data_IF_817542376430
#
_entry.id   IF_817542376430
#
_cell.length_a   1.000
_cell.length_b   1.000
_cell.length_c   1.000
_cell.angle_alpha   90.00
_cell.angle_beta   90.00
_cell.angle_gamma   90.00
#
_symmetry.space_group_name_H-M   'P 1'
#
loop_
_entity.id
_entity.type
_entity.pdbx_description
1 polymer ?
#
# COMPACT_ATOMS: atom_id res chain seq x y z
N UNK A 1 13.19 -16.65 -19.42
CA UNK A 1 13.87 -15.08 -18.76
C UNK A 1 13.36 -13.55 -18.19
N UNK A 2 11.79 -13.38 -18.73
CA UNK A 2 11.40 -12.10 -18.08
C UNK A 2 10.67 -12.59 -16.88
N UNK A 3 9.90 -13.54 -17.11
CA UNK A 3 9.53 -14.05 -15.49
C UNK A 3 10.21 -14.16 -14.22
N UNK A 4 11.51 -14.70 -13.98
CA UNK A 4 12.28 -14.55 -14.05
C UNK A 4 12.81 -13.41 -12.83
N UNK A 5 13.30 -12.34 -14.11
CA UNK A 5 13.25 -10.86 -13.67
C UNK A 5 12.22 -10.10 -13.15
N UNK A 6 10.98 -10.56 -13.38
CA UNK A 6 9.74 -9.56 -12.79
C UNK A 6 9.75 -9.93 -11.32
N UNK A 7 10.00 -11.65 -11.08
CA UNK A 7 9.79 -12.94 -9.44
C UNK A 7 11.33 -12.04 -8.89
N UNK A 8 12.45 -11.80 -8.87
CA UNK A 8 13.51 -10.94 -8.42
C UNK A 8 13.38 -9.51 -8.33
N UNK A 9 12.72 -8.80 -9.29
CA UNK A 9 11.86 -7.81 -8.84
C UNK A 9 10.89 -7.51 -7.74
N UNK A 10 10.18 -8.17 -7.44
CA UNK A 10 9.13 -8.85 -6.58
C UNK A 10 9.50 -8.77 -5.05
N UNK A 11 10.87 -10.01 -5.37
CA UNK A 11 11.48 -9.82 -4.01
C UNK A 11 12.52 -8.88 -3.51
N UNK A 12 12.84 -8.27 -4.70
CA UNK A 12 13.54 -7.00 -4.33
C UNK A 12 13.01 -5.81 -3.72
N UNK A 13 11.32 -5.80 -4.20
CA UNK A 13 10.46 -4.86 -3.70
C UNK A 13 9.77 -5.28 -2.56
N UNK A 14 9.92 -6.75 -2.10
CA UNK A 14 9.36 -7.06 -0.44
C UNK A 14 10.35 -6.44 0.26
N UNK A 15 11.62 -6.45 -0.22
CA UNK A 15 12.82 -6.35 0.89
C UNK A 15 12.66 -4.90 1.07
N UNK A 16 12.54 -3.81 -0.08
CA UNK A 16 12.66 -2.81 0.06
C UNK A 16 11.31 -2.34 1.27
N UNK A 17 10.16 -2.87 0.86
CA UNK A 17 9.15 -2.94 2.37
C UNK A 17 9.56 -2.85 3.72
N UNK A 18 10.43 -4.11 4.31
CA UNK A 18 11.10 -4.36 5.39
C UNK A 18 12.04 -3.04 5.53
N UNK A 19 13.03 -2.81 4.96
CA UNK A 19 13.69 -1.47 4.87
C UNK A 19 12.89 -0.13 5.25
N UNK A 20 11.63 0.62 4.62
CA UNK A 20 10.56 1.10 4.98
C UNK A 20 10.53 1.02 6.27
N UNK A 21 10.09 -0.15 6.67
CA UNK A 21 9.33 -0.56 7.91
C UNK A 21 10.50 -0.29 9.41
N UNK A 22 11.56 -0.82 8.66
CA UNK A 22 12.58 -0.75 9.48
C UNK A 22 12.83 0.75 10.22
N UNK A 23 13.06 1.76 9.27
CA UNK A 23 13.27 2.97 9.31
C UNK A 23 11.94 3.96 10.51
N UNK A 24 10.80 3.40 10.36
CA UNK A 24 9.97 3.50 11.10
C UNK A 24 10.05 3.08 12.43
N UNK A 25 11.13 1.87 12.92
CA UNK A 25 11.15 1.28 14.08
C UNK A 25 12.11 1.73 14.46
N UNK A 26 13.09 1.98 13.95
CA UNK A 26 14.61 2.71 14.68
C UNK A 26 14.52 3.65 15.73
N UNK A 27 13.53 4.54 15.65
CA UNK A 27 13.60 5.63 16.75
C UNK A 27 13.18 4.71 18.31
N UNK A 28 12.34 3.75 18.10
CA UNK A 28 12.52 2.49 18.96
C UNK A 28 13.36 1.15 19.50
N UNK A 29 13.03 0.85 18.18
CA UNK A 29 14.05 -0.65 18.34
C UNK A 29 14.77 -0.55 16.87
N UNK A 30 15.94 -0.81 17.02
CA UNK A 30 16.60 -1.53 15.76
C UNK A 30 16.42 -3.10 15.11
N UNK A 31 15.40 -3.02 14.75
CA UNK A 31 15.30 -4.98 14.20
C UNK A 31 15.95 -4.93 12.97
N UNK A 32 16.71 -6.01 12.80
CA UNK A 32 17.49 -6.36 11.86
C UNK A 32 16.48 -6.33 10.54
N UNK A 33 16.68 -6.02 9.08
CA UNK A 33 16.25 -6.30 7.87
C UNK A 33 15.38 -7.38 7.58
N UNK A 34 16.43 -8.95 8.04
CA UNK A 34 16.13 -10.30 7.24
C UNK A 34 14.83 -10.76 8.00
N UNK A 35 14.93 -10.11 9.54
CA UNK A 35 13.45 -10.50 10.50
C UNK A 35 12.26 -9.36 9.78
N UNK A 36 12.30 -8.34 9.63
CA UNK A 36 11.12 -7.40 9.20
C UNK A 36 11.23 -8.02 7.29
N UNK A 37 11.30 -8.16 6.74
CA UNK A 37 11.46 -9.20 5.50
C UNK A 37 10.28 -9.97 5.71
N UNK A 38 11.45 -11.41 6.42
CA UNK A 38 10.91 -12.10 6.76
C UNK A 38 8.57 -12.53 7.16
N UNK A 39 9.07 -11.39 7.94
CA UNK A 39 7.57 -10.81 8.72
C UNK A 39 6.61 -10.37 7.59
N UNK A 40 6.94 -9.45 6.91
CA UNK A 40 6.02 -8.97 5.74
C UNK A 40 6.26 -10.45 4.99
N UNK A 41 6.57 -11.00 4.85
CA UNK A 41 6.21 -12.19 3.86
C UNK A 41 5.11 -13.66 4.43
N UNK A 42 5.55 -13.45 5.71
CA UNK A 42 4.82 -14.11 6.73
C UNK A 42 3.36 -13.30 6.73
N UNK A 43 3.16 -11.98 6.77
CA UNK A 43 1.96 -10.80 6.64
C UNK A 43 1.23 -11.30 5.53
N UNK A 44 2.03 -11.21 4.34
CA UNK A 44 1.74 -11.89 2.84
C UNK A 44 0.76 -12.52 3.45
N UNK A 45 1.35 -14.01 3.28
CA UNK A 45 0.83 -15.23 3.20
C UNK A 45 -0.53 -15.56 4.09
N UNK A 46 -0.77 -14.65 5.75
CA UNK A 46 -1.29 -14.42 6.02
C UNK A 46 -2.90 -13.77 5.70
N UNK A 47 -2.16 -12.63 4.38
CA UNK A 47 -3.36 -11.92 3.49
C UNK A 47 -4.01 -12.58 2.92
N UNK A 48 -3.36 -13.68 2.26
CA UNK A 48 -4.10 -15.09 1.30
C UNK A 48 -4.89 -15.59 2.21
N UNK A 49 -4.50 -16.30 2.97
CA UNK A 49 -5.22 -16.95 4.08
C UNK A 49 -6.59 -16.83 4.80
N UNK A 50 -6.50 -15.38 5.12
CA UNK A 50 -7.35 -15.09 5.85
C UNK A 50 -7.93 -13.84 5.78
N UNK A 51 -9.38 -13.36 5.12
CA UNK A 51 -9.72 -12.07 4.48
C UNK A 51 -9.94 -10.96 5.38
N UNK A 52 -9.79 -9.84 5.32
CA UNK A 52 -9.95 -8.93 6.04
C UNK A 52 -8.42 -8.03 6.22
N UNK A 53 -7.52 -7.93 5.91
CA UNK A 53 -5.66 -7.87 6.07
C UNK A 53 -5.44 -8.20 7.36
N UNK A 54 -5.49 -9.19 7.71
CA UNK A 54 -4.99 -9.53 9.53
C UNK A 54 -3.54 -9.81 9.12
N UNK A 55 -2.93 -9.85 8.31
CA UNK A 55 -1.63 -10.20 8.36
C UNK A 55 -0.76 -8.98 8.98
N UNK A 56 -1.00 -7.66 8.62
CA UNK A 56 -0.56 -6.40 8.69
C UNK A 56 -0.57 -5.87 10.79
N UNK A 57 -1.60 -6.87 11.33
CA UNK A 57 -1.72 -7.34 12.31
C UNK A 57 -0.85 -8.51 12.85
N UNK A 58 -0.73 -9.10 12.74
CA UNK A 58 0.29 -10.14 12.72
C UNK A 58 1.31 -10.14 12.61
N UNK A 59 2.49 -9.17 11.90
CA UNK A 59 3.31 -8.88 11.68
C UNK A 59 3.92 -7.66 12.84
N UNK A 60 2.58 -6.77 13.40
CA UNK A 60 2.81 -5.76 14.13
C UNK A 60 2.78 -6.51 15.25
N UNK A 61 1.88 -7.41 16.05
CA UNK A 61 1.75 -8.21 16.84
C UNK A 61 3.27 -8.97 17.31
N UNK A 62 3.40 -9.54 16.13
CA UNK A 62 5.13 -10.60 16.37
C UNK A 62 6.01 -9.97 16.67
N UNK A 63 5.98 -8.35 16.03
CA UNK A 63 7.58 -7.49 16.99
C UNK A 63 7.17 -7.04 17.60
N UNK A 64 5.82 -6.84 17.78
CA UNK A 64 5.64 -6.05 19.67
C UNK A 64 5.91 -6.97 20.92
N UNK A 65 5.60 -8.46 20.35
CA UNK A 65 5.85 -9.58 21.47
C UNK A 65 7.19 -9.54 21.27
N UNK A 66 8.42 -10.15 20.23
CA UNK A 66 9.34 -10.68 20.15
C UNK A 66 10.71 -9.06 21.11
N UNK A 67 10.61 -8.04 20.35
CA UNK A 67 11.40 -6.97 20.64
C UNK A 67 11.07 -6.16 21.74
N UNK A 68 9.54 -6.46 22.46
CA UNK A 68 8.71 -5.91 23.49
C UNK A 68 8.64 -4.19 23.26
N UNK A 69 8.93 -3.60 22.08
CA UNK A 69 8.40 -2.39 21.58
C UNK A 69 6.50 -2.73 21.45
N UNK A 70 6.01 -1.26 22.19
CA UNK A 70 4.54 -1.50 22.62
C UNK A 70 3.62 -1.43 21.40
N UNK A 71 2.50 -2.16 21.27
CA UNK A 71 1.90 -2.61 20.00
C UNK A 71 0.98 -1.42 19.74
N UNK A 72 1.15 -0.45 20.06
CA UNK A 72 0.46 0.63 19.66
C UNK A 72 1.29 1.37 18.69
N UNK A 73 2.23 1.56 19.35
CA UNK A 73 3.32 2.28 18.32
C UNK A 73 3.44 1.69 17.04
N UNK A 74 3.84 0.15 17.27
CA UNK A 74 4.44 -0.32 15.79
C UNK A 74 3.17 -0.75 14.78
N UNK A 75 2.42 -0.87 15.39
CA UNK A 75 0.59 -0.51 14.70
C UNK A 75 0.40 1.11 13.73
N UNK A 76 1.08 1.85 14.79
CA UNK A 76 1.46 2.96 13.91
C UNK A 76 2.07 3.56 13.21
N UNK A 77 3.15 2.49 13.64
CA UNK A 77 4.04 2.19 12.38
C UNK A 77 3.74 1.90 10.83
N UNK A 78 2.75 0.78 11.09
CA UNK A 78 1.71 0.33 9.79
C UNK A 78 0.81 0.80 9.51
N UNK A 79 0.21 1.44 10.01
CA UNK A 79 -1.00 2.31 9.59
C UNK A 79 -0.19 3.75 8.87
N UNK A 80 0.85 4.58 8.99
CA UNK A 80 2.14 5.47 8.15
C UNK A 80 2.01 4.46 7.03
N UNK A 81 2.17 3.53 6.58
CA UNK A 81 2.72 2.79 5.67
C UNK A 81 1.52 2.85 4.77
N UNK A 82 0.29 2.57 5.34
CA UNK A 82 -0.87 1.65 4.38
C UNK A 82 -1.64 3.46 4.20
N UNK A 83 -1.42 4.70 5.01
CA UNK A 83 -1.74 5.95 4.64
C UNK A 83 -1.02 6.36 3.50
N UNK A 84 0.03 6.55 3.68
CA UNK A 84 1.02 6.89 2.51
C UNK A 84 0.92 6.28 1.52
N UNK A 85 0.34 4.85 1.40
CA UNK A 85 0.51 3.41 0.13
C UNK A 85 -0.90 4.48 -0.42
N UNK A 86 -2.09 4.26 0.48
CA UNK A 86 -3.33 4.82 -0.09
C UNK A 86 -3.19 6.52 -0.79
N UNK A 87 -2.63 7.42 -0.15
CA UNK A 87 -2.84 8.86 -0.89
C UNK A 87 -1.58 8.59 -2.04
N UNK A 88 -0.73 8.11 -2.23
CA UNK A 88 0.38 7.66 -3.67
C UNK A 88 -1.13 7.35 -4.58
N UNK A 89 -1.27 6.35 -3.87
CA UNK A 89 -2.58 5.94 -4.65
C UNK A 89 -3.95 6.75 -5.69
N UNK A 90 -4.51 7.78 -4.26
CA UNK A 90 -5.09 8.68 -4.79
C UNK A 90 -4.46 9.59 -5.77
N UNK A 91 -3.46 9.85 -5.68
CA UNK A 91 -2.79 11.10 -6.53
C UNK A 91 -2.82 10.37 -7.71
N UNK A 92 -2.62 9.18 -7.78
CA UNK A 92 -1.90 8.71 -9.12
C UNK A 92 -3.64 8.02 -9.90
N UNK A 93 -4.58 7.82 -9.36
CA UNK A 93 -5.93 7.37 -9.45
C UNK A 93 -6.52 8.97 -10.32
N UNK A 94 -6.08 9.97 -9.55
CA UNK A 94 -6.82 11.37 -9.77
C UNK A 94 -5.99 11.95 -11.12
N UNK A 95 -4.54 11.63 -11.16
CA UNK A 95 -3.64 11.87 -12.10
C UNK A 95 -3.11 11.40 -13.24
N UNK A 96 -3.29 10.48 -13.13
CA UNK A 96 -3.51 9.15 -14.81
C UNK A 96 -4.42 9.94 -16.01
N UNK A 97 -5.88 9.68 -15.28
CA UNK A 97 -6.98 10.19 -16.06
C UNK A 97 -6.95 11.51 -16.36
N UNK A 98 -6.68 12.75 -15.40
CA UNK A 98 -5.86 13.62 -15.46
C UNK A 98 -5.69 14.26 -16.63
N UNK A 99 -4.29 13.29 -16.77
CA UNK A 99 -3.21 13.72 -18.03
C UNK A 99 -3.96 13.18 -19.13
N UNK A 100 -4.86 12.21 -18.84
CA UNK A 100 -5.33 11.75 -20.70
C UNK A 100 -6.53 12.76 -20.89
N UNK A 101 -7.32 12.69 -20.05
CA UNK A 101 -8.16 13.72 -20.48
C UNK A 101 -7.36 15.49 -21.16
N UNK A 102 -6.16 15.74 -20.39
CA UNK A 102 -5.64 16.96 -20.74
C UNK A 102 -5.22 17.00 -22.41
N UNK A 103 -4.36 16.03 -22.53
CA UNK A 103 -4.40 15.35 -23.91
C UNK A 103 -5.21 15.22 -25.00
N UNK A 104 -6.79 15.55 -24.78
CA UNK A 104 -7.66 15.32 -25.35
C UNK A 104 -8.57 16.08 -25.05
N UNK A 105 -8.88 17.17 -24.48
CA UNK A 105 -9.45 18.02 -24.56
C UNK A 105 -10.53 18.09 -23.51
N UNK A 106 -10.52 17.00 -22.82
CA UNK A 106 -11.98 16.27 -22.01
C UNK A 106 -12.24 17.71 -20.91
N UNK A 107 -13.13 17.82 -20.61
CA UNK A 107 -14.06 18.63 -19.83
C UNK A 107 -14.15 17.49 -18.75
N UNK A 108 -13.12 18.12 -17.76
CA UNK A 108 -13.17 17.37 -16.30
C UNK A 108 -12.13 17.54 -15.52
N UNK A 109 -10.83 17.30 -15.94
CA UNK A 109 -9.15 17.66 -15.37
C UNK A 109 -9.13 18.84 -14.34
N UNK A 110 -10.58 19.88 -14.06
CA UNK A 110 -10.32 20.63 -13.00
C UNK A 110 -10.95 20.35 -11.77
N UNK A 111 -11.78 19.28 -11.88
CA UNK A 111 -12.53 18.54 -10.86
C UNK A 111 -11.19 17.63 -10.12
N UNK A 112 -10.84 16.68 -10.97
CA UNK A 112 -9.95 16.11 -10.74
C UNK A 112 -8.53 16.85 -9.82
N UNK A 113 -8.01 17.84 -10.52
CA UNK A 113 -7.17 18.56 -10.24
C UNK A 113 -7.61 19.04 -8.58
N UNK A 114 -8.87 19.42 -8.58
CA UNK A 114 -9.47 20.10 -7.22
C UNK A 114 -9.70 19.38 -6.16
N UNK A 115 -9.40 17.39 -6.49
CA UNK A 115 -9.82 16.65 -5.66
C UNK A 115 -8.30 15.82 -4.82
N UNK A 116 -7.02 16.42 -6.18
CA UNK A 116 -5.75 16.02 -5.86
C UNK A 116 -5.27 17.18 -4.75
N UNK A 117 -5.53 18.52 -4.82
CA UNK A 117 -5.39 19.50 -4.14
C UNK A 117 -5.96 19.44 -2.47
N UNK A 118 -7.29 18.78 -2.79
CA UNK A 118 -7.74 18.14 -1.56
C UNK A 118 -7.23 16.86 -0.56
N UNK A 119 -6.91 16.34 -1.35
CA UNK A 119 -6.22 14.88 -0.99
C UNK A 119 -4.76 15.45 0.12
N UNK A 120 -4.14 16.19 -0.97
CA UNK A 120 -2.68 16.62 -0.29
C UNK A 120 -2.84 17.62 0.63
N UNK A 121 -3.85 18.89 0.81
CA UNK A 121 -3.71 19.10 2.09
C UNK A 121 -4.26 18.27 3.62
N UNK A 122 -5.30 17.33 3.40
CA UNK A 122 -5.63 16.17 4.30
C UNK A 122 -4.64 15.43 4.58
N UNK A 123 -3.33 15.10 3.49
CA UNK A 123 -2.35 14.64 4.20
C UNK A 123 -1.76 15.92 5.24
N UNK A 124 -1.34 16.69 4.79
CA UNK A 124 -0.56 17.76 5.24
C UNK A 124 -0.86 18.22 6.21
N UNK A 125 -2.47 18.55 6.62
CA UNK A 125 -3.32 18.44 8.43
C UNK A 125 -3.03 17.34 8.98
N UNK A 126 -3.13 16.36 8.70
CA UNK A 126 -2.87 14.86 9.25
C UNK A 126 -1.65 14.71 10.10
N UNK A 127 -0.64 15.13 8.90
CA UNK A 127 1.15 14.83 9.47
C UNK A 127 1.18 16.28 10.52
N UNK A 128 0.65 16.81 9.98
CA UNK A 128 0.38 18.63 10.98
C UNK A 128 0.18 18.58 12.68
N UNK A 129 -1.05 17.64 12.36
CA UNK A 129 -2.00 17.76 13.81
C UNK A 129 -2.72 16.11 14.08
N UNK A 130 -1.86 15.49 14.01
CA UNK A 130 -2.47 14.02 14.34
C UNK A 130 -2.94 14.63 15.90
N UNK A 131 -3.11 14.74 16.75
CA UNK A 131 -3.35 14.95 17.96
C UNK A 131 -4.94 15.35 17.56
N UNK A 132 -5.15 16.35 16.53
CA UNK A 132 -6.34 16.87 16.13
C UNK A 132 -7.37 16.20 15.47
N UNK A 133 -6.93 15.16 14.80
CA UNK A 133 -7.50 14.13 13.75
C UNK A 133 -8.04 13.07 15.06
N UNK A 134 -6.95 12.72 16.00
CA UNK A 134 -7.30 11.82 17.37
C UNK A 134 -7.74 12.19 18.62
N UNK A 135 -8.40 13.63 18.56
CA UNK A 135 -9.39 14.31 19.12
C UNK A 135 -10.47 13.93 18.78
N UNK A 136 -10.97 13.52 17.41
CA UNK A 136 -11.93 12.97 16.91
C UNK A 136 -12.52 11.31 17.11
N UNK A 137 -11.01 11.03 17.46
CA UNK A 137 -11.12 9.14 18.15
C UNK A 137 -11.60 9.00 19.49
N UNK A 138 -11.59 10.11 20.56
CA UNK A 138 -12.21 10.35 21.99
C UNK A 138 -13.62 10.27 21.72
N UNK A 139 -14.07 10.10 20.79
CA UNK A 139 -15.93 10.09 20.50
C UNK A 139 -15.75 8.04 20.94
N UNK A 140 -15.01 7.34 19.88
CA UNK A 140 -15.05 5.91 19.78
C UNK A 140 -14.49 5.74 21.72
N UNK A 141 -13.77 6.17 22.34
CA UNK A 141 -13.48 5.86 23.88
C UNK A 141 -14.43 5.97 24.79
N UNK A 142 -15.34 6.78 24.17
CA UNK A 142 -16.90 7.32 24.80
C UNK A 142 -17.58 5.37 24.65
N UNK A 143 -17.33 4.94 24.06
CA UNK A 143 -18.04 3.90 23.64
C UNK A 143 -18.09 2.37 24.45
N UNK A 144 -16.31 2.37 24.88
CA UNK A 144 -15.84 1.47 25.32
C UNK A 144 -15.78 1.51 26.89
N UNK A 145 -16.16 0.62 27.01
CA UNK A 145 -16.38 -0.03 28.77
C UNK A 145 -15.25 0.96 29.79
N UNK A 146 -15.05 1.13 30.98
CA UNK A 146 -14.09 1.94 31.62
C UNK A 146 -12.61 1.59 32.12
N UNK A 147 -12.74 -0.20 31.89
CA UNK A 147 -11.68 -1.04 32.58
C UNK A 147 -10.78 -0.60 30.94
N UNK A 148 -11.63 -0.99 29.92
CA UNK A 148 -10.85 -0.96 28.30
C UNK A 148 -10.38 0.21 28.12
N UNK A 149 -10.70 0.96 28.60
CA UNK A 149 -10.35 2.77 28.16
C UNK A 149 -9.14 3.74 28.66
N UNK A 150 -8.30 3.25 29.74
CA UNK A 150 -7.04 3.08 29.45
C UNK A 150 -6.12 3.13 28.78
N UNK A 151 -6.35 1.39 28.62
CA UNK A 151 -5.44 0.76 27.59
C UNK A 151 -5.38 1.08 26.31
N UNK A 152 -6.73 1.52 25.76
CA UNK A 152 -7.10 2.07 24.34
C UNK A 152 -6.27 3.34 24.12
N UNK A 153 -6.74 3.97 25.17
CA UNK A 153 -5.80 5.12 25.19
C UNK A 153 -3.92 5.29 25.11
N UNK A 154 -3.55 4.72 25.72
CA UNK A 154 -2.18 4.37 25.60
C UNK A 154 -1.28 3.44 24.22
N UNK A 155 -2.87 2.82 24.22
CA UNK A 155 -2.22 2.46 22.50
C UNK A 155 -2.50 3.38 21.79
N UNK A 156 -3.23 4.07 21.82
CA UNK A 156 -3.77 5.31 20.53
C UNK A 156 -2.95 6.04 20.40
N UNK A 157 -2.26 6.95 21.66
CA UNK A 157 -0.99 7.43 22.44
C UNK A 157 -0.15 7.15 21.67
N UNK A 158 0.53 5.61 22.09
CA UNK A 158 1.62 5.11 21.66
C UNK A 158 1.12 5.36 19.65
N UNK A 159 0.40 4.97 19.39
CA UNK A 159 0.33 5.25 17.85
C UNK A 159 0.39 6.42 17.33
N UNK A 160 -0.02 7.62 17.68
CA UNK A 160 0.50 9.21 17.74
C UNK A 160 1.45 9.25 18.08
N UNK A 161 2.78 8.72 18.16
CA UNK A 161 3.98 9.20 18.71
C UNK A 161 4.65 8.54 18.10
N UNK A 162 4.10 7.39 17.07
CA UNK A 162 4.79 7.34 15.69
C UNK A 162 4.42 7.55 14.64
N UNK A 163 3.28 8.35 14.36
CA UNK A 163 3.59 9.97 13.24
C UNK A 163 3.65 10.54 14.06
N UNK A 164 4.58 10.98 14.98
CA UNK A 164 5.46 12.06 15.02
C UNK A 164 6.73 11.87 14.49
N UNK A 165 6.97 11.10 13.77
CA UNK A 165 8.14 10.94 12.94
C UNK A 165 8.43 11.24 11.97
N UNK A 166 7.15 11.55 11.09
CA UNK A 166 6.92 12.07 10.13
C UNK A 166 6.93 13.78 9.72
N UNK A 167 7.06 14.29 10.96
CA UNK A 167 8.03 15.45 10.80
C UNK A 167 9.39 15.47 10.42
N UNK A 168 10.24 14.64 10.87
CA UNK A 168 11.41 15.00 9.99
C UNK A 168 11.25 15.03 8.72
N UNK A 169 11.64 15.79 8.19
CA UNK A 169 11.79 15.56 6.52
C UNK A 169 12.53 14.59 6.15
N UNK A 170 13.66 14.47 6.93
CA UNK A 170 14.39 13.19 6.35
C UNK A 170 13.71 12.16 6.38
N UNK A 171 12.88 11.39 7.58
CA UNK A 171 11.80 10.55 7.79
C UNK A 171 11.18 10.64 6.42
N UNK A 172 10.59 11.74 6.41
CA UNK A 172 9.59 11.94 5.74
C UNK A 172 10.01 11.69 4.42
N UNK A 173 10.91 12.34 4.02
CA UNK A 173 11.72 11.97 2.32
C UNK A 173 11.58 10.86 1.94
N UNK A 174 12.48 9.89 2.77
CA UNK A 174 13.11 8.46 2.69
C UNK A 174 11.88 7.97 2.26
N UNK A 175 10.61 7.93 3.22
CA UNK A 175 9.78 6.58 3.36
C UNK A 175 8.68 6.90 2.10
N UNK A 176 8.42 8.69 1.73
CA UNK A 176 8.30 8.59 -0.03
C UNK A 176 8.74 8.14 -0.65
N UNK A 177 10.29 8.47 -0.72
CA UNK A 177 10.96 7.92 -1.72
C UNK A 177 10.43 5.90 -1.73
N UNK A 178 11.00 5.82 -0.61
CA UNK A 178 10.70 4.01 -0.75
C UNK A 178 8.69 3.73 -1.16
N UNK A 179 8.40 4.69 -0.85
CA UNK A 179 6.54 4.17 -1.10
C UNK A 179 6.57 3.83 -2.96
N UNK A 180 7.32 5.38 -3.46
CA UNK A 180 7.29 5.59 -4.85
C UNK A 180 8.27 4.59 -5.31
N UNK A 181 8.94 4.29 -4.94
CA UNK A 181 9.72 3.01 -5.78
C UNK A 181 9.00 1.62 -4.96
N UNK A 182 7.98 1.48 -4.48
CA UNK A 182 7.83 0.16 -4.18
C UNK A 182 6.86 0.58 -5.30
N UNK A 183 5.83 1.56 -5.43
CA UNK A 183 4.74 1.80 -6.88
C UNK A 183 5.46 1.20 -7.75
N UNK A 184 6.47 2.06 -8.42
CA UNK A 184 7.31 1.70 -9.37
C UNK A 184 7.25 -0.01 -9.89
N UNK A 185 8.27 -0.44 -8.33
CA UNK A 185 8.83 -1.78 -8.88
C UNK A 185 7.38 -2.56 -9.38
N UNK A 186 6.30 -2.50 -8.64
CA UNK A 186 5.10 -3.24 -9.14
C UNK A 186 4.76 -2.81 -10.69
N UNK A 187 4.96 -1.75 -10.65
CA UNK A 187 4.42 -1.22 -12.28
C UNK A 187 5.81 -1.83 -13.36
N UNK A 188 7.12 -2.10 -13.01
CA UNK A 188 8.60 -2.87 -13.63
C UNK A 188 7.63 -4.23 -13.54
N UNK A 189 7.38 -4.80 -12.43
CA UNK A 189 7.02 -6.28 -12.10
C UNK A 189 5.84 -6.41 -13.48
N UNK A 190 4.67 -5.89 -13.78
CA UNK A 190 3.77 -5.54 -14.54
C UNK A 190 4.48 -6.08 -16.02
N UNK A 191 5.50 -4.72 -16.27
CA UNK A 191 6.34 -4.86 -17.45
C UNK A 191 6.89 -5.22 -17.92
N UNK A 192 7.52 -5.99 -17.27
CA UNK A 192 8.25 -7.32 -17.34
C UNK A 192 7.65 -8.41 -17.80
N UNK A 193 6.14 -8.44 -16.93
CA UNK A 193 5.30 -9.62 -17.44
C UNK A 193 5.01 -9.22 -18.75
N UNK A 194 4.29 -8.33 -19.32
CA UNK A 194 4.28 -7.66 -20.75
C UNK A 194 4.92 -8.24 -21.70
N UNK A 195 6.17 -8.47 -21.23
CA UNK A 195 8.05 -8.82 -22.63
C UNK A 195 7.56 -10.42 -22.02
N UNK A 196 7.28 -10.78 -20.87
CA UNK A 196 7.41 -12.30 -20.88
C UNK A 196 6.09 -13.31 -22.06
N UNK A 197 5.24 -12.13 -21.90
CA UNK A 197 3.64 -12.89 -22.91
C UNK A 197 4.13 -12.03 -24.85
N UNK A 198 4.87 -11.52 -24.86
CA UNK A 198 4.61 -10.51 -26.22
C UNK A 198 4.17 -9.61 -26.17
N UNK A 199 3.45 -8.99 -25.26
CA UNK A 199 2.39 -7.93 -24.90
C UNK A 199 3.17 -6.64 -25.30
N UNK A 200 2.85 -5.88 -26.04
CA UNK A 200 3.01 -4.36 -27.00
C UNK A 200 2.58 -3.55 -26.07
N UNK A 201 2.86 -3.51 -24.76
CA UNK A 201 2.19 -2.55 -23.94
C UNK A 201 3.27 -1.36 -23.20
N UNK A 202 2.68 -0.31 -23.04
CA UNK A 202 3.94 0.59 -22.43
C UNK A 202 4.15 0.77 -21.13
N UNK A 203 4.99 1.28 -20.42
CA UNK A 203 4.94 1.43 -18.80
C UNK A 203 3.41 1.85 -18.36
N UNK A 204 2.84 3.05 -19.26
CA UNK A 204 1.07 3.74 -18.52
C UNK A 204 0.31 2.81 -18.25
N UNK A 205 0.13 1.92 -19.47
CA UNK A 205 -0.70 0.65 -19.45
C UNK A 205 -0.20 -0.32 -17.87
N UNK A 206 1.09 -0.39 -17.52
CA UNK A 206 1.46 -1.66 -16.78
C UNK A 206 1.24 -0.73 -15.34
N UNK A 207 1.00 1.07 -15.68
CA UNK A 207 0.32 2.14 -14.23
C UNK A 207 -0.77 1.54 -14.31
N UNK A 208 -1.78 1.87 -15.36
CA UNK A 208 -3.07 1.59 -15.67
C UNK A 208 -3.76 -0.03 -14.69
N UNK A 209 -3.03 -0.88 -15.09
CA UNK A 209 -3.38 -1.95 -14.58
C UNK A 209 -2.93 -2.29 -13.06
N UNK A 210 -1.75 -1.79 -12.64
CA UNK A 210 -1.96 -1.14 -11.41
C UNK A 210 -3.19 -0.77 -10.32
N UNK A 211 -3.65 0.40 -11.06
CA UNK A 211 -4.55 0.89 -10.28
C UNK A 211 -5.93 0.19 -10.35
N UNK A 212 -5.86 -0.25 -11.82
CA UNK A 212 -7.15 -1.52 -11.96
C UNK A 212 -7.07 -2.86 -10.84
N UNK A 213 -5.85 -3.56 -10.64
CA UNK A 213 -5.98 -4.42 -9.82
C UNK A 213 -6.02 -3.75 -8.13
N UNK A 214 -5.78 -2.71 -7.76
CA UNK A 214 -5.93 -1.98 -6.66
C UNK A 214 -7.59 -1.68 -6.33
N UNK A 215 -8.19 -1.49 -6.92
CA UNK A 215 -10.01 -1.29 -7.38
C UNK A 215 -10.40 -2.86 -6.78
N UNK A 216 -10.07 -3.67 -7.52
CA UNK A 216 -10.60 -4.96 -7.48
C UNK A 216 -9.95 -5.49 -6.25
N UNK A 217 -8.94 -4.74 -5.25
CA UNK A 217 -8.29 -5.42 -4.35
C UNK A 217 -9.42 -4.40 -3.05
N UNK A 218 -10.55 -3.72 -3.42
CA UNK A 218 -10.80 -3.54 -2.59
C UNK A 218 -11.93 -3.77 -1.74
N UNK A 219 -13.10 -4.59 -2.22
CA UNK A 219 -14.16 -6.01 -1.75
C UNK A 219 -13.31 -6.67 -0.76
N UNK A 220 -13.90 -7.24 0.12
CA UNK A 220 -12.95 -8.07 1.25
C UNK A 220 -13.48 -9.59 0.31
N UNK A 221 -12.72 -10.32 -0.09
CA UNK A 221 -12.82 -11.06 -1.38
C UNK A 221 -12.41 -12.17 -0.31
N UNK A 222 -12.84 -13.53 -1.50
CA UNK A 222 -12.43 -14.96 -0.99
C UNK A 222 -11.23 -15.12 -0.95
N UNK A 223 -10.64 -16.26 0.21
CA UNK A 223 -9.45 -16.74 -0.06
C UNK A 223 -8.30 -16.55 -0.92
N UNK A 224 -7.04 -15.72 -1.22
CA UNK A 224 -6.68 -16.19 -2.05
C UNK A 224 -7.27 -14.75 -3.42
N UNK A 225 -8.39 -14.27 -3.12
CA UNK A 225 -8.74 -12.80 -4.00
C UNK A 225 -8.49 -13.76 -5.90
N UNK A 226 -8.78 -15.07 -5.27
CA UNK A 226 -8.76 -16.09 -6.95
C UNK A 226 -9.97 -15.48 -7.22
N UNK A 227 -10.20 -15.32 -8.85
CA UNK A 227 -10.98 -15.02 -9.81
C UNK A 227 -10.95 -12.81 -9.97
N UNK A 228 -10.71 -12.37 -8.80
CA UNK A 228 -11.41 -10.75 -8.72
C UNK A 228 -9.74 -10.29 -9.11
N UNK A 229 -8.70 -10.77 -8.82
CA UNK A 229 -7.87 -10.43 -9.32
C UNK A 229 -7.63 -10.91 -10.85
N UNK A 230 -8.24 -11.92 -11.11
CA UNK A 230 -7.52 -12.35 -12.81
C UNK A 230 -9.08 -11.54 -13.32
N UNK A 231 -10.65 -11.28 -12.88
CA UNK A 231 -11.32 -10.18 -13.10
C UNK A 231 -10.90 -8.92 -13.69
N UNK A 232 -10.19 -8.50 -12.47
CA UNK A 232 -9.79 -7.04 -12.73
C UNK A 232 -8.72 -6.49 -14.07
N UNK A 233 -7.77 -7.89 -13.80
CA UNK A 233 -6.45 -7.84 -15.06
C UNK A 233 -7.77 -7.62 -16.38
N UNK A 234 -7.97 -8.61 -16.35
CA UNK A 234 -8.91 -8.76 -17.75
C UNK A 234 -9.63 -7.71 -18.09
N UNK A 235 -10.08 -6.73 -17.28
CA UNK A 235 -11.21 -5.60 -17.76
C UNK A 235 -10.48 -4.41 -17.69
N UNK A 236 -9.00 -4.75 -17.01
CA UNK A 236 -8.19 -3.53 -16.79
C UNK A 236 -7.39 -3.52 -18.51
N UNK A 237 -7.02 -4.81 -18.88
CA UNK A 237 -6.19 -5.02 -20.25
C UNK A 237 -7.34 -5.14 -21.51
N UNK A 238 -8.47 -5.16 -21.23
CA UNK A 238 -9.15 -5.19 -22.44
C UNK A 238 -9.48 -3.45 -22.98
N UNK A 239 -8.85 -2.83 -22.31
CA UNK A 239 -8.70 -1.43 -22.53
C UNK A 239 -7.89 -1.45 -23.62
N UNK A 240 -6.92 -1.97 -23.67
CA UNK A 240 -5.97 -1.97 -24.20
C UNK A 240 -6.02 -3.05 -25.92
N UNK A 241 -7.15 -3.84 -26.01
CA UNK A 241 -7.51 -4.52 -26.89
C UNK A 241 -6.86 -6.00 -27.03
N UNK A 242 -6.54 -6.10 -25.46
CA UNK A 242 -6.06 -8.02 -25.57
C UNK A 242 -7.09 -8.89 -25.00
N UNK A 243 -7.10 -9.95 -25.82
CA UNK A 243 -8.12 -11.15 -26.00
C UNK A 243 -8.31 -11.44 -24.85
N UNK A 244 -9.32 -11.51 -23.96
CA UNK A 244 -9.65 -12.00 -22.86
C UNK A 244 -8.66 -13.60 -22.68
N UNK A 245 -8.85 -14.37 -23.24
CA UNK A 245 -7.77 -15.54 -23.31
C UNK A 245 -6.38 -15.17 -22.60
N UNK A 246 -5.95 -14.20 -23.42
CA UNK A 246 -4.27 -13.55 -23.07
C UNK A 246 -4.15 -12.86 -22.00
N UNK A 247 -5.07 -12.11 -21.25
CA UNK A 247 -5.48 -11.24 -20.15
C UNK A 247 -5.39 -12.56 -19.22
N UNK A 248 -6.18 -13.35 -19.21
CA UNK A 248 -6.22 -14.65 -18.33
C UNK A 248 -4.99 -15.06 -17.93
N UNK A 249 -4.43 -15.90 -18.71
CA UNK A 249 -3.13 -16.29 -18.76
C UNK A 249 -1.73 -15.55 -18.03
N UNK A 250 -2.40 -14.07 -18.41
CA UNK A 250 -1.21 -13.06 -17.90
C UNK A 250 -1.42 -13.04 -16.37
N UNK A 251 -2.75 -12.68 -16.13
CA UNK A 251 -3.28 -12.12 -15.32
C UNK A 251 -3.41 -13.54 -14.15
N UNK A 252 -2.92 -14.64 -14.33
CA UNK A 252 -2.37 -15.94 -13.53
C UNK A 252 -1.06 -15.93 -13.06
N UNK A 253 -0.19 -15.55 -14.16
CA UNK A 253 1.03 -15.22 -14.13
C UNK A 253 1.60 -14.23 -12.97
N UNK A 254 0.87 -13.41 -13.34
CA UNK A 254 1.18 -12.85 -12.24
C UNK A 254 0.70 -12.75 -10.74
N UNK A 255 -0.50 -13.02 -10.67
CA UNK A 255 -1.05 -14.15 -9.32
C UNK A 255 -0.06 -14.17 -8.99
N UNK A 256 1.11 -15.00 -9.52
CA UNK A 256 1.96 -16.08 -8.98
C UNK A 256 3.40 -15.46 -8.55
N UNK A 257 3.46 -14.14 -9.31
CA UNK A 257 4.62 -13.93 -9.40
C UNK A 257 4.51 -12.58 -8.20
N UNK A 258 3.51 -11.72 -7.88
CA UNK A 258 3.29 -10.66 -7.29
C UNK A 258 2.12 -11.01 -6.32
#
# INVERSE_FOLDING_TARGET
>A
FWVILALANTIFVVFALGWRWQILLKPKEKIPLNSLFRLNIISQYINILIPGRFGEVSRAYLVSKRHKVSGGYVMGTVAIEKFLDFFVFILLWISVPALFAMQQEVKGYKIALFFCLLAALFLVLFIWQPKTVLKGTAFVSRILPSKLRQGFQDFLGKGIEAFGQLRSAKILLFVVILTCGFIAGQVLTNFLLFKAFDLKLSFWAGLFLLLAIQVGNIPPSVPGKIGIFEYAVILALSVFIIPKSQALSYGIMLHLVA
#
